data_IF_578598948406
#
_entry.id   IF_578598948406
#
_cell.length_a   1.000
_cell.length_b   1.000
_cell.length_c   1.000
_cell.angle_alpha   90.00
_cell.angle_beta   90.00
_cell.angle_gamma   90.00
#
_symmetry.space_group_name_H-M   'P 1'
#
loop_
_entity.id
_entity.type
_entity.pdbx_description
1 polymer ?
#
# COMPACT_ATOMS: atom_id res chain seq x y z
N UNK A 1 -26.51 -10.15 29.96
CA UNK A 1 -25.44 -9.75 29.02
C UNK A 1 -24.83 -10.77 28.27
N UNK A 2 -25.31 -11.00 26.97
CA UNK A 2 -24.19 -11.93 26.08
C UNK A 2 -22.74 -11.89 25.64
N UNK A 3 -21.66 -12.09 26.51
CA UNK A 3 -20.52 -12.01 26.17
C UNK A 3 -20.18 -12.48 24.50
N UNK A 4 -20.44 -11.84 23.83
CA UNK A 4 -20.04 -12.77 22.65
C UNK A 4 -18.76 -12.90 22.37
N UNK A 5 -18.64 -14.25 22.49
CA UNK A 5 -16.93 -15.01 22.33
C UNK A 5 -16.04 -14.20 21.43
N UNK A 6 -15.38 -13.24 21.01
CA UNK A 6 -14.86 -12.26 20.32
C UNK A 6 -13.79 -13.30 19.68
N UNK A 7 -14.38 -14.33 18.45
CA UNK A 7 -13.70 -15.18 17.86
C UNK A 7 -12.48 -14.48 17.24
N UNK A 8 -11.23 -14.64 17.53
CA UNK A 8 -9.90 -14.01 16.63
C UNK A 8 -9.81 -14.81 15.07
N UNK A 9 -9.48 -13.89 14.27
CA UNK A 9 -9.68 -14.93 12.79
C UNK A 9 -8.43 -14.49 12.28
N UNK A 10 -7.73 -15.40 13.36
CA UNK A 10 -6.24 -15.28 13.00
C UNK A 10 -5.59 -16.04 11.53
N UNK A 11 -6.12 -17.20 11.00
CA UNK A 11 -5.78 -17.61 9.44
C UNK A 11 -6.13 -16.53 8.64
N UNK A 12 -6.79 -15.73 8.60
CA UNK A 12 -7.09 -15.04 7.80
C UNK A 12 -6.74 -13.88 7.61
N UNK A 13 -6.17 -13.29 8.77
CA UNK A 13 -5.65 -12.25 9.22
C UNK A 13 -3.78 -12.67 8.46
N UNK A 14 -3.36 -13.36 8.99
CA UNK A 14 -2.22 -13.77 8.52
C UNK A 14 -1.92 -14.27 7.18
N UNK A 15 -3.06 -14.58 6.92
CA UNK A 15 -2.83 -14.93 4.81
C UNK A 15 -2.75 -13.84 4.29
N UNK A 16 -3.90 -12.41 4.55
CA UNK A 16 -3.82 -11.39 4.12
C UNK A 16 -2.65 -10.32 4.86
N UNK A 17 -2.22 -10.16 6.13
CA UNK A 17 -1.23 -9.76 5.97
C UNK A 17 0.28 -9.95 5.29
N UNK A 18 0.50 -10.99 5.17
CA UNK A 18 1.29 -11.91 4.35
C UNK A 18 1.72 -11.45 2.80
N UNK A 19 0.36 -11.91 2.39
CA UNK A 19 -0.06 -11.51 0.99
C UNK A 19 0.61 -10.03 0.61
N UNK A 20 0.00 -8.94 1.36
CA UNK A 20 0.37 -7.79 1.48
C UNK A 20 1.92 -7.50 1.70
N UNK A 21 2.39 -7.59 2.96
CA UNK A 21 3.59 -7.86 3.58
C UNK A 21 4.95 -8.00 2.54
N UNK A 22 4.41 -9.06 1.77
CA UNK A 22 5.44 -9.69 0.97
C UNK A 22 5.39 -9.28 -1.05
N UNK A 23 4.16 -8.42 -0.74
CA UNK A 23 4.26 -7.44 -2.14
C UNK A 23 5.26 -6.42 -2.38
N UNK A 24 5.35 -5.91 -0.65
CA UNK A 24 6.67 -4.65 -0.82
C UNK A 24 8.33 -5.11 -1.08
N UNK A 25 8.76 -6.12 -0.33
CA UNK A 25 10.23 -6.95 -0.59
C UNK A 25 10.25 -6.83 -2.24
N UNK A 26 8.80 -7.66 -2.64
CA UNK A 26 8.65 -7.88 -4.24
C UNK A 26 8.82 -7.08 -5.26
N UNK A 27 8.06 -5.88 -4.86
CA UNK A 27 8.01 -4.52 -5.52
C UNK A 27 9.40 -4.08 -5.53
N UNK A 28 10.36 -3.73 -4.62
CA UNK A 28 11.64 -3.32 -4.35
C UNK A 28 12.14 -4.33 -5.38
N UNK A 29 12.44 -5.63 -5.31
CA UNK A 29 13.52 -6.77 -6.07
C UNK A 29 13.08 -6.85 -7.16
N UNK A 30 11.45 -6.15 -7.86
CA UNK A 30 11.46 -6.12 -9.08
C UNK A 30 12.12 -4.88 -9.67
N UNK A 31 11.97 -3.84 -9.32
CA UNK A 31 12.45 -2.76 -9.42
C UNK A 31 14.01 -2.55 -9.61
N UNK A 32 14.58 -3.28 -9.05
CA UNK A 32 15.92 -3.46 -8.75
C UNK A 32 16.17 -4.38 -9.74
N UNK A 33 15.92 -5.35 -10.37
CA UNK A 33 15.90 -6.38 -11.11
C UNK A 33 16.13 -5.43 -12.90
N UNK A 34 14.86 -4.86 -12.83
CA UNK A 34 14.69 -3.91 -14.03
C UNK A 34 16.05 -2.71 -14.08
N UNK A 35 15.93 -1.85 -13.25
CA UNK A 35 17.17 -1.44 -13.00
C UNK A 35 18.27 -1.74 -13.75
N UNK A 36 18.57 -2.70 -13.19
CA UNK A 36 20.09 -3.47 -13.95
C UNK A 36 20.11 -3.94 -15.35
N UNK A 37 19.15 -5.12 -15.39
CA UNK A 37 18.78 -5.71 -16.68
C UNK A 37 18.28 -4.96 -18.02
N UNK A 38 17.54 -4.21 -17.96
CA UNK A 38 17.34 -3.91 -18.74
C UNK A 38 18.12 -2.19 -19.19
N UNK A 39 17.64 -1.69 -20.37
CA UNK A 39 18.49 -0.34 -20.67
C UNK A 39 17.47 0.85 -20.32
N UNK A 40 17.74 2.03 -20.22
CA UNK A 40 17.04 2.95 -19.36
C UNK A 40 15.55 3.04 -20.33
N UNK A 41 15.73 3.11 -21.66
CA UNK A 41 14.78 3.24 -22.82
C UNK A 41 13.69 2.02 -22.32
N UNK A 42 14.01 0.71 -22.22
CA UNK A 42 13.32 -0.07 -21.90
C UNK A 42 12.36 -0.72 -20.57
N UNK A 43 13.32 -0.06 -19.63
CA UNK A 43 12.54 0.45 -18.09
C UNK A 43 11.69 1.57 -18.26
N UNK A 44 11.48 2.63 -19.40
CA UNK A 44 10.58 3.63 -19.04
C UNK A 44 9.39 2.81 -19.68
N UNK A 45 9.87 2.18 -21.36
CA UNK A 45 8.41 1.44 -21.92
C UNK A 45 8.08 0.21 -20.90
N UNK A 46 8.62 -0.32 -19.69
CA UNK A 46 8.23 -1.33 -19.53
C UNK A 46 7.41 -1.01 -17.91
N UNK A 47 7.75 0.01 -17.38
CA UNK A 47 7.12 0.68 -16.42
C UNK A 47 5.95 1.67 -16.76
N UNK A 48 5.91 2.02 -18.31
CA UNK A 48 4.36 2.63 -18.43
C UNK A 48 3.40 1.50 -19.11
N UNK A 49 3.75 0.50 -19.31
CA UNK A 49 3.42 -0.93 -19.63
C UNK A 49 2.78 -1.61 -18.51
N UNK A 50 3.52 -1.48 -17.37
CA UNK A 50 3.23 -1.61 -16.33
C UNK A 50 2.03 -0.91 -15.38
N UNK A 51 1.98 0.38 -15.63
CA UNK A 51 1.08 1.08 -15.24
C UNK A 51 -0.24 0.72 -16.00
N UNK A 52 -0.32 0.57 -17.09
CA UNK A 52 -1.55 0.18 -18.16
C UNK A 52 -1.92 -0.89 -18.14
N UNK A 53 -1.63 -1.92 -17.31
CA UNK A 53 -1.88 -3.19 -17.13
C UNK A 53 -2.47 -2.96 -15.17
N UNK A 54 -1.66 -2.35 -14.97
CA UNK A 54 -2.61 -2.00 -13.74
C UNK A 54 -3.71 -1.58 -13.87
N UNK A 55 -4.06 -0.23 -14.69
CA UNK A 55 -5.24 0.33 -14.60
C UNK A 55 -6.05 -0.39 -15.64
N UNK A 56 -5.97 -1.58 -16.42
CA UNK A 56 -6.84 -2.41 -17.11
C UNK A 56 -7.41 -3.21 -15.49
N UNK A 57 -6.34 -3.73 -15.03
CA UNK A 57 -6.54 -4.89 -13.93
C UNK A 57 -8.22 -4.09 -13.12
N UNK A 58 -7.66 -3.31 -12.53
CA UNK A 58 -8.82 -2.16 -12.19
C UNK A 58 -10.13 -2.43 -12.50
N UNK A 59 -9.71 -1.66 -14.13
CA UNK A 59 -11.45 -1.70 -14.76
C UNK A 59 -11.62 -3.11 -14.53
N UNK A 60 -11.18 -4.29 -15.06
CA UNK A 60 -11.53 -5.81 -15.05
C UNK A 60 -11.96 -5.92 -13.67
N UNK A 61 -11.27 -5.02 -12.54
CA UNK A 61 -12.11 -5.59 -11.12
C UNK A 61 -13.25 -5.15 -10.91
N UNK A 62 -14.16 -4.23 -12.01
CA UNK A 62 -15.55 -3.84 -11.34
C UNK A 62 -16.50 -4.44 -11.88
N UNK A 63 -15.96 -5.98 -13.11
CA UNK A 63 -17.03 -6.99 -13.25
C UNK A 63 -16.78 -8.05 -12.80
N UNK A 64 -15.47 -8.22 -11.53
CA UNK A 64 -15.47 -9.07 -10.77
C UNK A 64 -16.39 -9.74 -9.74
N UNK A 65 -16.79 -10.82 -10.38
CA UNK A 65 -18.24 -11.05 -8.96
C UNK A 65 -17.26 -11.03 -8.06
N UNK A 66 -17.91 -10.99 -6.65
CA UNK A 66 -17.34 -10.84 -5.11
C UNK A 66 -16.48 -9.74 -4.73
N UNK A 67 -17.02 -9.52 -3.41
CA UNK A 67 -15.95 -8.78 -2.62
C UNK A 67 -14.56 -9.05 -2.66
N UNK A 68 -13.72 -10.06 -2.19
CA UNK A 68 -12.86 -10.46 -2.18
C UNK A 68 -11.78 -10.45 -3.38
N UNK A 69 -12.35 -10.92 -4.64
CA UNK A 69 -11.75 -11.17 -5.61
C UNK A 69 -11.63 -9.22 -6.08
N UNK A 70 -13.04 -8.68 -6.67
CA UNK A 70 -12.70 -7.11 -6.19
C UNK A 70 -11.85 -6.68 -5.34
N UNK A 71 -11.43 -6.58 -4.48
CA UNK A 71 -10.68 -6.17 -3.39
C UNK A 71 -9.23 -6.89 -3.80
N UNK A 72 -8.78 -7.89 -4.48
CA UNK A 72 -7.42 -8.74 -5.04
C UNK A 72 -7.14 -7.72 -6.71
N UNK A 73 -8.03 -7.42 -7.51
CA UNK A 73 -7.97 -6.78 -8.67
C UNK A 73 -7.20 -5.15 -7.99
N UNK A 74 -8.18 -4.63 -7.16
CA UNK A 74 -7.97 -3.41 -6.76
C UNK A 74 -6.23 -3.25 -6.30
N UNK A 75 -6.41 -4.64 -4.97
CA UNK A 75 -5.03 -4.41 -4.35
C UNK A 75 -3.62 -4.52 -5.78
N UNK A 76 -3.70 -5.55 -6.60
CA UNK A 76 -2.31 -5.84 -7.64
C UNK A 76 -2.36 -4.52 -8.93
N UNK A 77 -3.77 -3.92 -8.89
CA UNK A 77 -4.16 -2.92 -9.92
C UNK A 77 -3.45 -2.04 -9.53
N UNK A 78 -3.59 -1.54 -8.08
CA UNK A 78 -3.27 -0.56 -6.97
C UNK A 78 -1.82 -0.52 -7.06
N UNK A 79 -0.74 -1.74 -6.71
CA UNK A 79 0.34 -1.62 -6.61
C UNK A 79 1.04 -1.63 -8.25
N UNK A 80 0.67 -2.07 -9.31
CA UNK A 80 1.58 -2.47 -10.68
C UNK A 80 1.29 -0.63 -11.27
N UNK A 81 -0.05 -0.29 -10.75
CA UNK A 81 -0.30 1.17 -11.38
C UNK A 81 1.06 2.20 -10.35
N UNK A 82 0.99 2.08 -9.10
CA UNK A 82 1.89 3.15 -8.42
C UNK A 82 3.31 2.36 -8.92
N UNK A 83 3.78 1.71 -9.12
CA UNK A 83 5.43 1.23 -9.12
C UNK A 83 5.21 1.85 -11.04
N UNK A 84 4.80 1.48 -11.89
CA UNK A 84 4.50 1.69 -13.32
C UNK A 84 4.40 3.44 -13.54
N UNK A 85 3.09 3.76 -12.72
CA UNK A 85 2.91 5.69 -13.40
C UNK A 85 3.55 6.57 -12.79
N UNK A 86 3.50 6.16 -11.30
CA UNK A 86 3.80 6.74 -10.60
C UNK A 86 5.21 7.08 -10.00
N UNK A 87 5.97 5.69 -9.68
CA UNK A 87 7.66 5.80 -9.74
C UNK A 87 7.97 5.70 -10.86
N UNK A 88 8.24 4.69 -11.85
CA UNK A 88 8.85 4.79 -12.93
C UNK A 88 8.12 6.23 -14.08
N UNK A 89 7.42 6.99 -13.91
CA UNK A 89 7.65 8.19 -14.51
C UNK A 89 8.32 9.41 -13.88
N UNK A 90 8.19 9.02 -12.27
CA UNK A 90 9.22 10.23 -11.68
C UNK A 90 10.89 9.80 -12.02
N UNK A 91 10.88 8.67 -12.03
CA UNK A 91 11.84 8.16 -12.78
C UNK A 91 12.03 8.43 -13.81
N UNK A 92 11.61 8.51 -15.04
CA UNK A 92 12.03 9.00 -16.14
C UNK A 92 12.00 10.37 -16.56
N UNK A 93 11.46 11.41 -15.71
CA UNK A 93 11.54 12.79 -15.65
C UNK A 93 12.55 13.67 -14.56
N UNK A 94 12.75 12.55 -13.79
CA UNK A 94 14.31 12.75 -13.35
C UNK A 94 15.47 12.87 -14.06
N UNK A 95 15.53 11.71 -14.36
CA UNK A 95 16.69 11.19 -15.34
C UNK A 95 16.70 12.10 -16.79
N UNK A 96 15.75 12.33 -17.49
CA UNK A 96 15.14 13.25 -18.64
C UNK A 96 15.62 14.73 -18.38
N UNK A 97 15.22 15.25 -16.71
CA UNK A 97 15.98 16.58 -16.69
C UNK A 97 17.28 16.44 -15.83
N UNK A 98 17.72 15.29 -15.68
CA UNK A 98 18.91 15.35 -15.00
C UNK A 98 18.96 15.62 -13.77
N UNK A 99 18.46 15.21 -12.56
CA UNK A 99 18.38 15.26 -11.53
C UNK A 99 18.94 14.60 -10.74
N UNK A 100 20.08 15.32 -9.67
CA UNK A 100 21.06 14.03 -9.36
C UNK A 100 20.43 13.26 -7.91
N UNK A 101 21.10 12.59 -7.77
CA UNK A 101 20.25 11.23 -6.98
C UNK A 101 21.14 12.48 -5.40
N UNK A 102 20.23 12.28 -4.58
CA UNK A 102 21.13 12.72 -3.14
C UNK A 102 22.13 11.07 -1.99
N UNK A 103 23.54 12.21 -2.35
CA UNK A 103 24.44 11.36 -2.07
C UNK A 103 25.32 11.96 -0.55
N UNK A 104 25.14 10.87 0.08
CA UNK A 104 25.61 11.05 1.51
C UNK A 104 26.70 9.69 2.46
N UNK A 105 28.17 10.44 2.05
CA UNK A 105 28.76 9.44 2.51
C UNK A 105 29.47 8.64 1.39
N UNK A 106 29.29 9.01 -0.02
CA UNK A 106 29.65 8.31 -1.18
C UNK A 106 28.37 7.48 -1.20
N UNK A 107 27.60 7.07 -0.43
CA UNK A 107 26.42 6.21 -1.08
C UNK A 107 24.91 7.09 -1.43
N UNK A 108 24.70 6.52 -2.35
CA UNK A 108 22.82 6.74 -2.74
C UNK A 108 22.01 6.64 -1.72
N UNK A 109 21.27 7.82 -0.88
CA UNK A 109 20.71 7.74 0.47
C UNK A 109 19.04 7.99 -0.47
N UNK A 110 18.73 8.63 -1.62
CA UNK A 110 17.80 8.98 -2.12
C UNK A 110 17.55 9.01 -3.40
N UNK A 111 16.69 8.62 -4.23
CA UNK A 111 17.13 8.50 -5.45
C UNK A 111 16.17 9.60 -6.54
N UNK A 112 16.31 9.92 -6.95
CA UNK A 112 16.18 10.89 -8.38
C UNK A 112 14.70 11.08 -8.18
N UNK A 113 13.76 9.81 -8.17
CA UNK A 113 12.60 9.50 -8.37
C UNK A 113 11.94 10.34 -7.28
N UNK A 114 11.97 10.09 -6.09
CA UNK A 114 11.50 10.31 -4.96
C UNK A 114 12.04 11.68 -4.15
N UNK A 115 13.02 12.47 -5.22
CA UNK A 115 13.11 14.22 -4.74
C UNK A 115 12.40 14.69 -5.58
N UNK A 116 12.21 14.68 -6.59
CA UNK A 116 10.31 15.51 -7.37
C UNK A 116 9.19 14.95 -6.57
N UNK A 117 8.90 13.90 -5.85
CA UNK A 117 7.72 13.79 -5.55
C UNK A 117 6.97 14.47 -4.42
N UNK A 118 7.74 15.29 -3.48
CA UNK A 118 7.31 16.08 -2.71
C UNK A 118 6.61 17.43 -3.33
N UNK A 119 7.07 17.84 -4.72
CA UNK A 119 6.28 18.86 -5.32
C UNK A 119 4.73 18.07 -5.69
N UNK A 120 4.31 16.78 -5.44
CA UNK A 120 3.16 16.63 -5.71
C UNK A 120 2.20 16.57 -4.49
N UNK A 121 2.59 17.49 -3.74
CA UNK A 121 2.14 17.66 -2.43
C UNK A 121 0.64 18.52 -2.36
N UNK A 122 0.78 19.03 -3.46
CA UNK A 122 -0.28 20.28 -3.85
C UNK A 122 -1.36 19.20 -4.43
N UNK A 123 -1.19 18.45 -5.31
CA UNK A 123 -2.08 17.61 -6.10
C UNK A 123 -2.93 16.60 -4.73
N UNK A 124 -1.82 16.25 -3.79
CA UNK A 124 -2.11 15.26 -3.29
C UNK A 124 -3.57 15.93 -1.87
N UNK A 125 -3.22 16.96 -1.58
CA UNK A 125 -4.02 17.98 -0.76
C UNK A 125 -5.27 17.99 -1.53
N UNK A 126 -4.96 18.66 -2.60
CA UNK A 126 -6.41 18.52 -3.00
C UNK A 126 -7.79 17.20 -3.38
N UNK A 127 -6.91 16.15 -3.65
CA UNK A 127 -7.28 14.68 -3.12
C UNK A 127 -7.75 14.53 -1.66
N UNK A 128 -7.24 14.97 -0.92
CA UNK A 128 -7.62 14.87 0.30
C UNK A 128 -8.83 15.39 0.57
N UNK A 129 -8.78 16.68 -0.09
CA UNK A 129 -10.25 17.35 0.74
C UNK A 129 -11.06 16.70 0.35
N UNK A 130 -11.17 16.25 -1.12
CA UNK A 130 -12.18 15.20 -1.41
C UNK A 130 -12.97 14.41 -0.84
N UNK A 131 -11.97 13.64 -0.58
CA UNK A 131 -11.60 12.52 0.50
C UNK A 131 -12.23 12.80 2.20
N UNK A 132 -11.78 13.36 2.80
CA UNK A 132 -12.11 14.25 3.74
C UNK A 132 -13.66 14.47 3.92
N UNK A 133 -14.24 15.34 2.53
CA UNK A 133 -15.30 16.22 2.72
C UNK A 133 -16.31 15.25 2.07
N UNK A 134 -16.41 14.19 1.14
CA UNK A 134 -16.81 14.01 -0.08
C UNK A 134 -17.39 12.44 0.23
N UNK A 135 -16.73 11.86 0.53
CA UNK A 135 -16.58 10.38 0.70
C UNK A 135 -16.72 9.93 1.95
N UNK A 136 -17.78 8.56 2.30
CA UNK A 136 -17.61 7.88 3.12
C UNK A 136 -16.22 6.56 2.86
N UNK A 137 -15.41 6.65 3.25
CA UNK A 137 -14.22 5.85 2.99
C UNK A 137 -13.82 4.52 4.10
N UNK A 138 -13.65 3.48 3.59
CA UNK A 138 -12.70 2.45 4.77
C UNK A 138 -11.50 2.56 5.52
N UNK A 139 -10.59 4.06 5.06
CA UNK A 139 -9.96 4.20 5.47
C UNK A 139 -9.95 4.42 7.45
N UNK A 140 -9.52 4.14 8.03
CA UNK A 140 -9.71 4.71 9.96
C UNK A 140 -9.19 6.10 9.97
N UNK A 141 -8.08 6.50 9.47
CA UNK A 141 -7.49 7.70 9.16
C UNK A 141 -8.35 9.23 8.75
N UNK A 142 -8.69 8.66 7.63
CA UNK A 142 -9.59 9.69 6.81
C UNK A 142 -10.84 9.56 7.62
N UNK A 143 -11.73 8.56 8.37
CA UNK A 143 -12.86 8.50 8.86
C UNK A 143 -12.69 9.04 10.52
N UNK A 144 -11.34 8.99 11.17
CA UNK A 144 -11.47 9.35 12.14
C UNK A 144 -10.86 11.34 12.32
N UNK A 145 -10.18 11.56 10.66
CA UNK A 145 -10.65 13.12 10.17
C UNK A 145 -11.67 13.31 10.12
N UNK A 146 -12.50 12.87 9.85
CA UNK A 146 -13.86 13.18 9.52
C UNK A 146 -14.94 13.30 10.88
N UNK A 147 -14.55 12.25 11.65
CA UNK A 147 -15.02 12.62 13.24
C UNK A 147 -14.57 13.65 14.15
N UNK A 148 -13.02 14.04 13.67
CA UNK A 148 -12.57 15.02 14.44
C UNK A 148 -12.95 16.44 14.11
N UNK A 149 -13.21 16.33 12.70
CA UNK A 149 -13.51 17.93 11.80
C UNK A 149 -14.73 18.10 11.92
N UNK A 150 -15.61 17.15 11.15
CA UNK A 150 -17.00 17.44 11.16
C UNK A 150 -18.15 16.97 12.46
N UNK A 151 -17.84 16.33 13.12
CA UNK A 151 -18.45 15.69 14.24
C UNK A 151 -19.81 15.44 14.32
N UNK A 152 -20.91 16.49 14.18
CA UNK A 152 -22.43 16.24 14.18
C UNK A 152 -23.26 16.11 12.94
N UNK A 153 -22.34 17.13 12.30
CA UNK A 153 -22.62 17.54 10.70
C UNK A 153 -22.23 16.20 9.92
N UNK A 154 -21.07 15.43 10.21
CA UNK A 154 -20.69 14.55 9.51
C UNK A 154 -21.47 13.54 8.52
N UNK A 155 -22.75 13.25 8.91
CA UNK A 155 -23.97 12.88 8.10
C UNK A 155 -24.28 13.32 6.94
N UNK A 156 -24.24 14.89 7.18
CA UNK A 156 -24.86 16.16 5.82
C UNK A 156 -23.63 15.86 5.30
N UNK A 157 -22.52 15.58 5.20
CA UNK A 157 -21.32 16.51 4.11
C UNK A 157 -20.71 15.32 4.21
N UNK A 158 -20.54 14.01 4.75
CA UNK A 158 -20.23 12.69 4.20
C UNK A 158 -21.42 11.72 3.75
N UNK A 159 -22.17 12.21 2.71
CA UNK A 159 -23.66 11.12 2.45
C UNK A 159 -23.50 9.44 1.99
N UNK A 160 -22.52 9.83 0.57
CA UNK A 160 -22.04 8.70 0.09
C UNK A 160 -20.37 8.00 -0.34
N UNK A 161 -20.43 6.40 -0.15
CA UNK A 161 -19.09 6.50 -0.56
C UNK A 161 -19.16 6.72 -2.24
N UNK A 162 -17.63 6.66 -2.63
CA UNK A 162 -17.04 7.09 -4.13
C UNK A 162 -18.11 6.58 -4.88
N UNK A 163 -18.27 5.26 -5.06
CA UNK A 163 -18.02 4.24 -5.64
C UNK A 163 -18.86 3.10 -4.91
N UNK A 164 -19.80 2.20 -5.58
CA UNK A 164 -20.32 0.87 -5.38
C UNK A 164 -19.07 -0.63 -5.19
N UNK A 165 -18.04 0.15 -6.16
CA UNK A 165 -17.62 -1.20 -6.56
C UNK A 165 -16.40 -1.08 -5.70
N UNK A 166 -15.41 -2.24 -5.12
CA UNK A 166 -14.95 -2.92 -3.98
C UNK A 166 -13.57 -2.67 -4.69
N UNK A 167 -13.32 -2.87 -5.66
CA UNK A 167 -12.13 -2.76 -6.77
C UNK A 167 -11.41 -1.24 -7.19
N UNK A 168 -12.67 -0.79 -7.21
CA UNK A 168 -11.90 1.25 -7.60
C UNK A 168 -11.52 1.47 -5.86
N UNK A 169 -12.18 0.99 -4.87
CA UNK A 169 -12.50 1.85 -3.38
C UNK A 169 -10.84 1.07 -3.31
N UNK A 170 -10.50 0.09 -3.07
CA UNK A 170 -9.28 -0.35 -2.62
C UNK A 170 -7.71 0.23 -3.41
N UNK A 171 -8.14 0.41 -4.93
CA UNK A 171 -7.27 0.51 -5.55
C UNK A 171 -7.16 2.32 -5.50
N UNK A 172 -7.99 2.90 -5.02
CA UNK A 172 -8.06 4.45 -4.11
C UNK A 172 -7.26 4.44 -3.11
N UNK A 173 -7.91 3.70 -2.16
CA UNK A 173 -7.14 3.51 -0.59
C UNK A 173 -6.11 3.01 -0.68
N UNK A 174 -5.63 2.44 -1.54
CA UNK A 174 -3.74 2.07 -1.89
C UNK A 174 -3.30 3.23 -2.26
N UNK A 175 -3.31 3.54 -3.35
CA UNK A 175 -2.94 4.93 -3.96
C UNK A 175 -2.64 6.07 -3.34
N UNK A 176 -3.84 6.39 -2.16
CA UNK A 176 -3.68 7.16 -1.57
C UNK A 176 -3.05 7.14 -0.32
N UNK A 177 -3.32 5.84 0.45
CA UNK A 177 -2.17 6.03 1.75
C UNK A 177 -0.95 5.66 1.21
N UNK A 178 -0.27 5.43 0.22
CA UNK A 178 1.46 5.44 -0.73
C UNK A 178 1.42 6.34 -0.53
N UNK A 179 0.47 7.45 -1.37
CA UNK A 179 0.87 8.76 -1.51
C UNK A 179 1.26 9.68 -0.12
N UNK A 180 0.01 9.54 0.56
CA UNK A 180 0.40 9.99 1.99
C UNK A 180 1.48 9.85 2.92
N UNK A 181 2.05 8.13 2.85
CA UNK A 181 3.46 7.95 3.46
C UNK A 181 4.66 8.04 2.88
N UNK A 182 4.71 8.09 1.05
CA UNK A 182 5.85 8.09 0.60
C UNK A 182 6.26 9.98 0.95
N UNK A 183 5.31 10.80 0.80
CA UNK A 183 5.28 12.41 1.43
C UNK A 183 5.80 12.43 2.38
N UNK A 184 5.14 11.93 3.33
CA UNK A 184 5.64 12.05 5.23
C UNK A 184 7.40 11.57 5.06
N UNK A 185 7.40 10.19 4.40
CA UNK A 185 8.91 10.11 4.54
C UNK A 185 9.68 11.10 3.85
N UNK A 186 9.67 11.39 2.98
CA UNK A 186 10.54 12.43 1.52
C UNK A 186 10.45 13.52 2.77
N UNK A 187 9.31 14.83 3.42
CA UNK A 187 9.43 15.32 4.29
C UNK A 187 10.31 14.77 5.85
N UNK A 188 9.72 13.95 6.03
CA UNK A 188 11.05 13.63 7.22
C UNK A 188 12.58 13.72 6.85
N UNK A 189 13.10 13.05 5.21
CA UNK A 189 14.12 12.81 5.24
C UNK A 189 14.67 13.90 4.97
N UNK A 190 13.48 14.79 3.92
CA UNK A 190 14.53 16.41 3.71
C UNK A 190 15.47 16.89 5.23
N UNK A 191 16.71 16.88 4.40
CA UNK A 191 17.35 17.88 5.72
C UNK A 191 17.36 19.33 6.04
N UNK A 192 15.85 20.29 5.35
CA UNK A 192 15.89 21.69 5.10
C UNK A 192 14.94 21.59 6.13
N UNK A 193 13.85 20.21 6.26
CA UNK A 193 12.67 20.37 7.30
C UNK A 193 13.30 19.84 8.54
N UNK A 194 13.51 18.34 8.45
CA UNK A 194 13.62 17.71 9.94
C UNK A 194 15.22 16.82 9.80
N UNK A 195 15.81 16.21 8.76
CA UNK A 195 16.56 15.45 8.48
C UNK A 195 16.43 14.04 8.87
N UNK A 196 17.31 12.74 8.34
CA UNK A 196 17.06 11.90 7.94
C UNK A 196 17.40 11.43 9.52
N UNK A 197 18.17 11.72 10.61
CA UNK A 197 18.88 11.47 11.83
C UNK A 197 18.38 12.34 12.58
N UNK A 198 17.39 13.02 12.41
CA UNK A 198 16.40 13.73 13.51
C UNK A 198 15.59 13.48 14.24
N UNK A 199 15.58 13.36 15.94
CA UNK A 199 14.56 12.47 16.38
C UNK A 199 13.04 12.45 16.14
N UNK A 200 12.85 13.08 15.60
CA UNK A 200 11.19 13.05 15.09
C UNK A 200 11.24 12.49 14.15
N UNK A 201 11.82 12.29 13.06
CA UNK A 201 11.79 11.16 11.94
C UNK A 201 11.70 9.81 12.94
N UNK A 202 12.68 9.60 13.74
CA UNK A 202 12.35 8.10 14.47
C UNK A 202 11.24 8.34 15.59
N UNK A 203 10.85 9.45 16.02
CA UNK A 203 9.52 9.43 16.91
C UNK A 203 8.06 9.10 15.64
N UNK A 204 8.25 9.74 14.82
CA UNK A 204 7.52 9.16 13.38
C UNK A 204 7.19 7.66 12.98
N UNK A 205 8.22 7.27 13.15
CA UNK A 205 9.17 5.53 13.07
C UNK A 205 8.28 4.73 13.91
N UNK A 206 8.62 5.14 15.36
CA UNK A 206 8.22 4.36 16.45
C UNK A 206 6.53 5.02 16.76
N UNK A 207 5.82 6.14 16.49
CA UNK A 207 4.43 6.28 15.89
C UNK A 207 3.74 5.33 15.52
N UNK A 208 4.35 5.17 13.91
CA UNK A 208 4.06 4.51 12.99
C UNK A 208 3.41 2.56 13.70
N UNK A 209 5.12 2.25 13.73
CA UNK A 209 5.12 0.89 14.75
C UNK A 209 3.99 0.44 15.79
N UNK A 210 3.98 1.77 16.51
CA UNK A 210 2.63 1.18 17.43
C UNK A 210 1.56 1.43 16.99
N UNK A 211 0.74 2.09 16.03
CA UNK A 211 0.19 1.93 15.05
C UNK A 211 -0.64 0.84 14.16
N UNK A 212 1.04 0.28 13.74
CA UNK A 212 0.80 -0.80 13.14
C UNK A 212 0.38 -1.87 14.05
N UNK A 213 0.52 -2.18 15.10
CA UNK A 213 0.31 -3.16 16.31
C UNK A 213 -1.06 -3.19 16.59
N UNK A 214 -1.50 -1.71 16.81
CA UNK A 214 -3.31 -1.90 17.40
C UNK A 214 -3.89 -2.31 15.86
N UNK A 215 -3.65 -1.50 15.16
CA UNK A 215 -4.20 -2.16 13.56
C UNK A 215 -4.36 -3.49 13.50
N UNK A 216 -2.86 -4.44 13.19
CA UNK A 216 -3.10 -5.67 13.43
C UNK A 216 -4.38 -6.07 14.23
N UNK A 217 -3.91 -6.21 15.80
CA UNK A 217 -5.44 -6.28 16.56
C UNK A 217 -6.56 -5.84 16.36
N UNK A 218 -7.08 -4.99 15.96
CA UNK A 218 -8.31 -5.03 14.70
C UNK A 218 -8.49 -5.49 13.73
N UNK A 219 -7.38 -6.54 12.89
CA UNK A 219 -7.54 -7.16 11.60
C UNK A 219 -7.87 -8.16 11.87
N UNK A 220 -7.36 -8.93 13.04
CA UNK A 220 -7.68 -10.07 13.91
C UNK A 220 -9.34 -10.24 14.00
N UNK A 221 -10.43 -9.49 14.51
CA UNK A 221 -11.40 -9.04 14.83
C UNK A 221 -12.63 -9.19 13.20
N UNK A 222 -11.57 -8.87 11.82
CA UNK A 222 -12.40 -8.62 10.81
C UNK A 222 -12.89 -9.90 10.20
N UNK A 223 -14.09 -10.45 10.03
CA UNK A 223 -14.34 -11.62 9.49
C UNK A 223 -14.55 -12.06 7.48
N UNK A 224 -14.78 -10.27 7.48
CA UNK A 224 -14.51 -10.76 5.81
C UNK A 224 -13.71 -10.89 5.04
N UNK A 225 -12.97 -11.39 4.31
CA UNK A 225 -12.23 -11.38 3.35
C UNK A 225 -11.47 -9.74 2.96
N UNK A 226 -12.34 -9.59 1.96
CA UNK A 226 -12.05 -8.38 1.17
C UNK A 226 -12.24 -6.83 2.21
N UNK A 227 -12.55 -6.83 3.57
CA UNK A 227 -12.15 -6.45 4.53
C UNK A 227 -10.95 -6.42 5.13
N UNK A 228 -10.69 -7.46 5.62
CA UNK A 228 -9.46 -8.21 5.92
C UNK A 228 -8.32 -7.95 5.51
N UNK A 229 -8.68 -7.86 3.99
CA UNK A 229 -7.60 -7.73 2.89
C UNK A 229 -7.30 -6.22 3.18
N UNK A 230 -8.20 -5.26 3.17
CA UNK A 230 -8.22 -3.74 3.01
C UNK A 230 -7.29 -3.17 4.06
N UNK A 231 -7.97 -4.03 5.52
CA UNK A 231 -7.25 -3.77 6.74
C UNK A 231 -5.87 -4.07 6.81
N UNK A 232 -5.04 -4.97 6.32
CA UNK A 232 -3.80 -5.43 6.05
C UNK A 232 -2.88 -4.62 5.09
N UNK A 233 -3.92 -4.27 3.83
CA UNK A 233 -3.33 -2.94 3.10
C UNK A 233 -2.78 -1.76 4.10
N UNK A 234 -3.28 -1.49 5.10
CA UNK A 234 -3.23 -0.09 5.68
C UNK A 234 -2.22 -0.41 6.66
N UNK A 235 -2.36 -1.82 7.59
CA UNK A 235 -1.72 -2.11 8.28
C UNK A 235 -0.41 -1.91 7.87
N UNK A 236 0.15 -2.94 6.88
CA UNK A 236 1.16 -2.96 6.28
C UNK A 236 1.90 -1.64 5.82
N UNK A 237 1.30 -0.45 5.22
CA UNK A 237 1.97 0.65 4.69
C UNK A 237 2.69 0.94 5.53
N UNK A 238 1.41 1.52 6.66
CA UNK A 238 2.19 1.73 7.92
C UNK A 238 3.53 0.87 8.45
N UNK A 239 3.16 -0.23 9.06
CA UNK A 239 4.10 -1.00 9.17
C UNK A 239 5.96 -0.99 8.66
N UNK A 240 5.65 -0.56 7.22
CA UNK A 240 6.80 -0.95 5.96
C UNK A 240 7.25 0.93 6.71
N UNK A 241 6.60 1.70 6.76
CA UNK A 241 7.45 2.86 7.44
C UNK A 241 8.62 3.00 8.04
N UNK A 242 8.18 2.65 9.74
CA UNK A 242 9.59 2.35 10.66
C UNK A 242 11.00 1.03 9.58
N UNK A 243 10.32 0.04 8.69
CA UNK A 243 11.14 -0.63 8.24
C UNK A 243 11.97 0.68 6.95
N UNK A 244 11.37 1.53 6.37
CA UNK A 244 12.41 2.09 6.01
C UNK A 244 13.27 3.13 6.42
N UNK A 245 12.82 3.51 7.27
CA UNK A 245 13.95 4.78 8.47
C UNK A 245 14.71 3.67 9.10
N UNK A 246 14.28 2.40 9.28
CA UNK A 246 15.94 1.77 9.38
C UNK A 246 16.92 1.24 8.21
N UNK A 247 16.03 0.94 7.61
CA UNK A 247 16.72 0.52 6.26
C UNK A 247 17.51 1.84 5.76
N UNK A 248 16.89 3.23 5.87
CA UNK A 248 17.73 4.57 5.95
C UNK A 248 18.92 4.41 6.28
N UNK A 249 18.82 4.40 8.04
CA UNK A 249 20.08 4.43 8.47
C UNK A 249 21.13 3.29 8.79
N UNK A 250 20.90 2.23 7.26
CA UNK A 250 21.68 1.39 7.41
C UNK A 250 21.50 0.29 8.84
N UNK A 251 20.48 0.08 9.45
CA UNK A 251 20.39 -0.78 10.68
C UNK A 251 20.49 -1.92 11.04
N UNK A 252 19.82 -2.62 9.31
CA UNK A 252 20.17 -3.85 8.85
C UNK A 252 20.13 -4.19 7.46
N UNK A 253 20.61 -5.24 7.08
CA UNK A 253 20.81 -5.32 5.38
C UNK A 253 19.60 -5.59 4.68
N UNK A 254 19.09 -4.80 4.07
CA UNK A 254 18.04 -4.87 3.28
C UNK A 254 18.61 -6.45 1.85
N UNK A 255 17.32 -7.52 2.24
CA UNK A 255 17.60 -8.37 1.68
C UNK A 255 17.00 -8.47 0.23
N UNK A 256 16.41 -7.42 0.07
CA UNK A 256 15.55 -7.08 -1.38
C UNK A 256 15.80 -6.19 -2.24
N UNK A 257 17.29 -5.67 -1.72
CA UNK A 257 18.23 -4.59 -2.80
C UNK A 257 18.75 -5.21 -3.51
N UNK A 258 19.50 -6.24 -2.64
CA UNK A 258 20.62 -7.30 -3.16
C UNK A 258 20.02 -8.86 -3.74
N UNK A 259 18.98 -8.66 -4.42
CA UNK A 259 18.11 -10.04 -5.09
C UNK A 259 18.59 -11.09 -5.71
N UNK A 260 20.07 -10.85 -6.04
CA UNK A 260 20.93 -11.65 -6.58
C UNK A 260 21.41 -12.64 -5.30
N UNK A 261 21.85 -11.79 -4.44
CA UNK A 261 22.78 -12.52 -3.26
C UNK A 261 21.91 -13.34 -2.18
N UNK A 262 20.66 -12.90 -2.16
CA UNK A 262 19.18 -13.54 -1.76
C UNK A 262 18.57 -14.21 -2.66
N UNK A 263 18.84 -14.81 -3.66
CA UNK A 263 18.02 -15.23 -4.68
C UNK A 263 16.95 -16.67 -4.06
N UNK A 264 17.31 -16.78 -2.98
CA UNK A 264 16.58 -18.47 -2.41
C UNK A 264 15.26 -17.97 -1.42
N UNK A 265 15.57 -16.47 -0.76
CA UNK A 265 14.81 -16.20 -0.10
C UNK A 265 14.07 -15.09 -0.49
N UNK A 266 14.16 -14.96 -1.78
CA UNK A 266 13.65 -13.86 -2.76
C UNK A 266 12.27 -14.81 -3.65
N UNK A 267 12.71 -16.15 -3.86
CA UNK A 267 12.65 -17.01 -4.76
C UNK A 267 11.11 -17.74 -4.12
N UNK A 268 11.54 -18.39 -2.42
CA UNK A 268 10.52 -18.90 -1.46
C UNK A 268 9.58 -17.71 -0.92
N UNK A 269 9.82 -16.48 -0.99
CA UNK A 269 8.81 -15.49 -0.73
C UNK A 269 7.73 -15.33 -2.09
N UNK A 270 8.30 -15.24 -3.20
CA UNK A 270 7.93 -15.33 -4.32
C UNK A 270 6.80 -16.71 -4.18
N UNK A 271 6.80 -17.77 -4.04
CA UNK A 271 6.38 -18.71 -4.06
C UNK A 271 4.79 -19.37 -3.15
N UNK A 272 5.41 -18.33 -1.63
CA UNK A 272 4.00 -18.25 -0.57
C UNK A 272 3.62 -17.31 -1.16
N UNK A 273 3.93 -15.88 -1.62
CA UNK A 273 3.20 -14.58 -2.51
C UNK A 273 2.41 -15.11 -3.30
N UNK A 274 2.38 -16.19 -4.38
CA UNK A 274 1.59 -16.43 -5.30
C UNK A 274 0.76 -17.80 -4.93
N UNK A 275 1.18 -18.33 -3.96
CA UNK A 275 0.19 -19.23 -3.19
C UNK A 275 -0.45 -18.74 -2.41
N UNK A 276 -0.51 -17.49 -1.95
CA UNK A 276 -1.30 -17.04 -1.29
C UNK A 276 -2.40 -16.16 -1.77
N UNK A 277 -1.93 -15.90 -2.79
CA UNK A 277 -2.46 -14.89 -3.96
C UNK A 277 -3.93 -16.31 -4.51
N UNK A 278 -2.91 -17.39 -5.15
CA UNK A 278 -3.99 -18.40 -5.69
C UNK A 278 -5.25 -18.97 -4.44
N UNK A 279 -4.71 -18.93 -3.38
CA UNK A 279 -5.78 -19.38 -2.09
C UNK A 279 -6.75 -18.25 -2.05
N UNK A 280 -6.44 -17.14 -1.97
CA UNK A 280 -7.53 -16.06 -1.50
C UNK A 280 -7.96 -15.78 -2.79
N UNK A 281 -8.02 -16.40 -3.73
CA UNK A 281 -8.89 -15.94 -5.27
C UNK A 281 -9.79 -17.10 -5.24
N UNK A 282 -9.43 -18.41 -4.98
CA UNK A 282 -9.87 -19.69 -4.77
C UNK A 282 -11.05 -19.47 -3.67
N UNK A 283 -11.12 -19.04 -2.51
CA UNK A 283 -11.46 -18.83 -1.35
C UNK A 283 -12.96 -17.52 -1.92
N UNK A 284 -12.34 -16.35 -2.43
CA UNK A 284 -13.30 -15.43 -2.88
C UNK A 284 -14.15 -15.90 -4.27
N UNK A 285 -14.10 -16.90 -5.10
CA UNK A 285 -14.87 -17.57 -6.13
C UNK A 285 -15.91 -19.09 -4.91
N UNK A 286 -15.48 -19.29 -3.82
CA UNK A 286 -16.40 -20.24 -3.17
C UNK A 286 -17.22 -19.72 -2.49
N UNK A 287 -18.91 -19.43 -3.44
CA UNK A 287 -20.02 -18.95 -2.56
C UNK A 287 -19.99 -19.70 -1.81
N UNK A 288 -20.31 -18.66 -0.38
CA UNK A 288 -21.37 -19.15 0.59
C UNK A 288 -22.54 -19.83 0.28
N UNK A 289 -22.57 -21.10 0.35
CA UNK A 289 -23.60 -22.35 0.24
C UNK A 289 -24.49 -21.09 1.39
N UNK A 290 -25.54 -20.54 0.90
CA UNK A 290 -26.78 -19.89 1.79
C UNK A 290 -26.77 -20.94 3.06
N UNK A 291 -27.08 -20.92 4.02
CA UNK A 291 -27.56 -21.81 5.02
C UNK A 291 -29.00 -21.80 4.75
N UNK A 292 -29.67 -23.15 4.45
CA UNK A 292 -30.93 -23.59 4.08
C UNK A 292 -31.37 -23.38 5.27
N UNK A 293 -32.20 -22.27 5.66
CA UNK A 293 -33.48 -22.28 6.58
C UNK A 293 -34.46 -23.73 6.27
N UNK A 294 -33.94 -24.71 7.31
CA UNK A 294 -34.79 -25.92 7.10
C UNK A 294 -36.42 -24.91 7.80
N UNK A 295 -37.49 -25.18 7.13
CA UNK A 295 -39.04 -25.33 7.68
C UNK A 295 -39.29 -26.44 7.36
N UNK A 296 -39.53 -27.49 7.90
CA UNK A 296 -40.68 -27.86 7.96
C UNK A 296 -41.92 -27.68 8.64
#
# INVERSE_FOLDING_TARGET
>A
METRVRNNYWRRTLASFFLVLFAMPLGHALMTIMDKFMSEDTVHVAGFILGLVGLVMVIMGVFAKGDTRQTLWGLFGGLLFWTGWVEFLFLYYARRYGVPPEIENNVVVTKPEYLIMPASFGMWMMTMVMYVFSTKNGCDFITWIQKVCFRDKRKVIVTQPMTRHTSIVTFMEINMMLWAFYLLLMFCYDKRFLGDHHPVTFLVGLACFIGSVFMFKRELKLAAWGSNIRMAIATVIIFWTPVEILGRINFFREFWVEPEKYSLQMIAILVVFLGLGVYLWKKGASKRKKPQEGEN
#
